data_IF_973849501699
#
_entry.id   IF_973849501699
#
_cell.length_a   1.000
_cell.length_b   1.000
_cell.length_c   1.000
_cell.angle_alpha   90.00
_cell.angle_beta   90.00
_cell.angle_gamma   90.00
#
_symmetry.space_group_name_H-M   'P 1'
#
loop_
_entity.id
_entity.type
_entity.pdbx_description
1 polymer ?
#
# COMPACT_ATOMS: atom_id res chain seq x y z
N UNK A 1 -12.39 -5.42 6.24
CA UNK A 1 -10.98 -5.09 5.79
C UNK A 1 -10.25 -4.45 6.89
N UNK A 2 -9.28 -5.42 7.60
CA UNK A 2 -8.93 -4.50 8.94
C UNK A 2 -7.60 -3.75 9.17
N UNK A 3 -7.78 -2.19 9.17
CA UNK A 3 -6.21 -1.92 9.59
C UNK A 3 -5.34 -1.83 10.90
N UNK A 4 -4.65 -2.63 10.98
CA UNK A 4 -3.80 -2.55 12.21
C UNK A 4 -2.82 -1.39 11.98
N UNK A 5 -1.99 -0.92 13.44
CA UNK A 5 -1.50 -0.23 13.37
C UNK A 5 -0.16 -0.94 14.67
N UNK A 6 0.93 -1.28 14.03
CA UNK A 6 1.81 -1.45 14.91
C UNK A 6 1.80 -0.09 16.34
N UNK A 7 1.55 0.15 17.75
CA UNK A 7 1.76 0.82 18.28
C UNK A 7 3.78 1.07 18.19
N UNK A 8 4.60 2.08 18.83
CA UNK A 8 5.94 2.17 18.30
C UNK A 8 5.36 3.77 19.59
N UNK A 9 6.82 3.70 20.21
CA UNK A 9 6.50 4.72 21.49
C UNK A 9 7.98 5.95 20.96
N UNK A 10 8.50 5.74 20.11
CA UNK A 10 9.86 6.32 19.32
C UNK A 10 9.63 6.72 18.17
N UNK A 11 10.30 8.06 17.85
CA UNK A 11 10.76 8.26 16.40
C UNK A 11 11.58 7.71 15.91
N UNK A 12 11.49 7.36 14.50
CA UNK A 12 10.84 8.49 13.32
C UNK A 12 9.28 7.84 13.37
N UNK A 13 7.95 8.75 13.24
CA UNK A 13 6.83 8.40 12.79
C UNK A 13 6.20 8.10 11.69
N UNK A 14 5.65 7.40 11.39
CA UNK A 14 5.12 6.62 10.19
C UNK A 14 4.76 8.06 9.12
N UNK A 15 4.94 7.84 7.74
CA UNK A 15 4.58 8.32 6.64
C UNK A 15 3.56 8.86 6.44
N UNK A 16 2.37 7.63 7.03
CA UNK A 16 0.99 7.61 6.65
C UNK A 16 0.23 7.31 8.24
N UNK A 17 -0.51 8.08 7.94
CA UNK A 17 -1.49 7.62 8.90
C UNK A 17 -2.56 6.75 8.88
N UNK A 18 -3.71 6.41 10.12
CA UNK A 18 -4.53 5.32 9.39
C UNK A 18 -5.56 5.71 8.12
N UNK A 19 -5.82 6.97 8.53
CA UNK A 19 -6.64 7.77 7.72
C UNK A 19 -6.39 8.17 6.58
N UNK A 20 -5.04 8.31 5.93
CA UNK A 20 -4.41 8.26 4.83
C UNK A 20 -4.22 7.06 4.04
N UNK A 21 -4.17 5.81 4.88
CA UNK A 21 -4.29 4.60 4.16
C UNK A 21 -5.54 3.69 4.20
N UNK A 22 -6.11 4.43 4.81
CA UNK A 22 -7.68 4.33 4.63
C UNK A 22 -8.65 5.04 3.02
N UNK A 23 -8.12 6.16 3.24
CA UNK A 23 -8.73 6.91 1.99
C UNK A 23 -7.78 6.65 0.55
N UNK A 24 -6.58 6.03 0.59
CA UNK A 24 -5.67 5.54 -0.34
C UNK A 24 -6.46 3.92 -0.73
N UNK A 25 -7.16 3.18 0.31
CA UNK A 25 -8.03 1.99 -0.06
C UNK A 25 -9.32 2.12 -0.67
N UNK A 26 -9.58 3.56 -0.39
CA UNK A 26 -10.97 3.81 -0.50
C UNK A 26 -11.31 4.66 -2.20
N UNK A 27 -9.97 5.54 -3.23
CA UNK A 27 -9.69 5.92 -3.82
C UNK A 27 -9.55 4.57 -5.40
N UNK A 28 -8.60 3.48 -4.62
CA UNK A 28 -8.43 2.43 -5.11
C UNK A 28 -9.69 1.53 -5.80
N UNK A 29 -9.34 0.82 -6.89
CA UNK A 29 -10.81 -0.16 -7.41
C UNK A 29 -11.01 -0.98 -6.00
N UNK A 30 -12.31 -1.51 -5.70
CA UNK A 30 -13.02 -1.98 -5.26
C UNK A 30 -12.46 -3.65 -5.31
N UNK A 31 -12.16 -3.99 -6.10
CA UNK A 31 -11.39 -5.80 -6.60
C UNK A 31 -9.87 -5.49 -5.73
N UNK A 32 -9.32 -4.63 -6.05
CA UNK A 32 -8.02 -4.73 -5.44
C UNK A 32 -8.10 -4.48 -3.78
N UNK A 33 -8.74 -3.35 -3.26
CA UNK A 33 -9.46 -3.56 -1.76
C UNK A 33 -10.02 -4.84 -1.39
N UNK A 34 -10.75 -6.00 -2.33
CA UNK A 34 -11.10 -7.00 -1.65
C UNK A 34 -10.17 -8.12 -1.75
N UNK A 35 -9.10 -8.13 -2.45
CA UNK A 35 -7.60 -9.38 -2.26
C UNK A 35 -6.93 -9.01 -1.18
N UNK A 36 -7.01 -7.39 -0.26
CA UNK A 36 -6.55 -7.20 0.55
C UNK A 36 -7.52 -7.40 1.81
N UNK A 37 -7.18 -8.61 2.77
CA UNK A 37 -7.85 -8.34 3.84
C UNK A 37 -7.73 -7.66 5.34
N UNK A 38 -6.37 -7.15 5.52
CA UNK A 38 -5.52 -6.51 6.49
C UNK A 38 -4.81 -5.54 6.01
N UNK A 39 -4.68 -4.76 6.45
CA UNK A 39 -2.95 -3.78 6.54
C UNK A 39 -3.11 -3.69 7.79
N UNK A 40 -1.58 -3.65 7.99
CA UNK A 40 -0.32 -3.43 9.16
C UNK A 40 0.59 -2.60 8.65
N UNK A 41 0.13 -1.47 9.21
CA UNK A 41 1.30 -0.41 9.46
C UNK A 41 2.44 -1.40 10.76
N UNK A 42 3.51 -1.16 10.09
CA UNK A 42 4.08 -2.40 11.14
C UNK A 42 5.27 -0.64 11.82
N UNK A 43 5.60 -1.32 13.19
CA UNK A 43 6.33 -0.27 14.02
C UNK A 43 7.75 -0.18 13.46
N UNK A 44 8.39 -1.70 12.52
CA UNK A 44 9.71 -1.60 12.27
C UNK A 44 9.60 -0.63 11.59
N UNK A 45 11.49 -0.29 11.23
CA UNK A 45 11.99 0.95 10.63
C UNK A 45 12.43 0.29 9.36
N UNK A 46 12.19 0.35 8.14
CA UNK A 46 12.54 -0.05 6.89
C UNK A 46 14.23 -0.09 6.78
N UNK A 47 14.79 0.64 7.22
CA UNK A 47 16.49 0.79 7.25
C UNK A 47 16.91 -0.66 8.28
N UNK A 48 16.29 -1.09 9.37
CA UNK A 48 16.51 -2.06 10.06
C UNK A 48 16.08 -3.26 9.16
N UNK A 49 14.82 -3.49 8.14
CA UNK A 49 14.48 -4.95 8.16
C UNK A 49 15.29 -5.12 6.90
N UNK A 50 15.78 -6.25 6.63
CA UNK A 50 16.50 -6.85 5.38
C UNK A 50 15.62 -6.80 4.10
N UNK A 51 14.64 -6.15 4.12
CA UNK A 51 13.04 -6.29 2.87
C UNK A 51 13.55 -4.78 1.99
N UNK A 52 13.55 -5.84 0.43
CA UNK A 52 13.82 -5.34 -0.76
C UNK A 52 12.80 -4.05 -1.02
N UNK A 53 11.65 -4.02 -0.12
CA UNK A 53 10.67 -3.21 -0.73
C UNK A 53 9.82 -2.52 1.12
N UNK A 54 9.18 -1.46 0.89
CA UNK A 54 8.99 -0.76 2.02
C UNK A 54 7.35 -1.68 2.23
N UNK A 55 6.93 -1.85 1.74
CA UNK A 55 5.47 -2.49 1.34
C UNK A 55 5.70 -3.57 0.66
N UNK A 56 5.16 -4.47 1.62
CA UNK A 56 5.08 -6.04 1.83
C UNK A 56 3.39 -6.93 1.68
N UNK A 57 2.90 -7.60 0.34
CA UNK A 57 1.62 -8.06 0.27
C UNK A 57 1.96 -9.81 0.46
N UNK A 58 1.35 -10.19 1.44
CA UNK A 58 1.40 -11.47 2.04
C UNK A 58 0.17 -12.11 1.50
N UNK A 59 0.34 -13.30 0.19
CA UNK A 59 -0.70 -13.66 -0.26
C UNK A 59 -1.48 -14.54 0.44
N UNK A 60 -0.95 -15.19 1.28
CA UNK A 60 -0.94 -16.69 2.19
C UNK A 60 -2.30 -16.09 2.98
N UNK A 61 -2.43 -14.46 3.62
CA UNK A 61 -2.96 -14.21 4.67
C UNK A 61 -4.11 -13.00 3.80
N UNK A 62 -3.54 -12.53 2.94
CA UNK A 62 -4.32 -11.49 2.14
C UNK A 62 -4.21 -10.27 2.76
N UNK A 63 -2.55 -10.09 3.38
CA UNK A 63 -1.88 -8.91 4.51
C UNK A 63 -1.33 -7.77 4.00
N UNK A 64 -1.20 -6.61 3.74
CA UNK A 64 -0.47 -5.85 3.40
C UNK A 64 0.19 -5.10 4.47
N UNK A 65 1.27 -5.14 4.42
CA UNK A 65 2.34 -5.02 5.80
C UNK A 65 3.46 -3.67 5.13
N UNK A 66 3.16 -2.72 5.66
CA UNK A 66 3.75 -1.28 5.31
C UNK A 66 4.47 -1.21 6.35
N UNK A 67 5.97 -0.48 6.02
CA UNK A 67 7.31 -0.25 6.86
C UNK A 67 7.41 1.45 6.41
N UNK A 68 6.04 2.07 6.79
CA UNK A 68 6.64 3.71 6.40
C UNK A 68 7.51 4.62 7.43
N UNK A 69 7.84 4.08 8.52
CA UNK A 69 8.64 4.86 9.52
C UNK A 69 9.97 5.40 8.76
N UNK A 70 9.96 6.56 9.07
CA UNK A 70 11.23 7.46 8.27
C UNK A 70 11.42 7.93 7.07
N UNK A 71 9.93 7.19 6.57
CA UNK A 71 9.90 7.44 4.31
C UNK A 71 9.13 8.71 4.21
N UNK A 72 9.36 8.62 2.91
CA UNK A 72 8.85 9.85 2.44
C UNK A 72 6.98 9.66 2.13
N UNK A 73 5.91 10.11 2.68
CA UNK A 73 4.28 10.19 1.96
C UNK A 73 4.15 9.36 0.77
N UNK A 74 4.74 10.32 -0.07
CA UNK A 74 4.82 10.01 -1.58
C UNK A 74 5.05 8.49 -2.29
N UNK A 75 6.35 8.49 -1.32
CA UNK A 75 6.98 7.31 -1.74
C UNK A 75 6.04 6.21 -1.63
N UNK A 76 5.99 6.19 -0.08
CA UNK A 76 5.23 5.02 0.05
C UNK A 76 3.44 4.61 -0.53
N UNK A 77 3.24 5.65 -0.82
CA UNK A 77 1.83 6.15 -1.12
C UNK A 77 1.87 5.28 -2.48
N UNK A 78 2.96 5.83 -3.44
CA UNK A 78 3.42 5.19 -4.70
C UNK A 78 3.42 3.57 -4.57
N UNK A 79 4.25 3.18 -3.85
CA UNK A 79 4.34 1.97 -3.69
C UNK A 79 3.21 0.63 -2.98
N UNK A 80 2.20 1.70 -2.05
CA UNK A 80 0.81 1.01 -1.88
C UNK A 80 0.30 0.50 -3.04
N UNK A 81 0.31 1.55 -4.16
CA UNK A 81 -0.64 1.37 -5.23
C UNK A 81 -0.27 1.12 -5.99
N UNK A 82 1.24 0.83 -5.98
CA UNK A 82 1.70 -0.02 -7.09
C UNK A 82 1.59 -1.84 -6.33
N UNK A 83 1.52 -2.21 -5.52
CA UNK A 83 1.78 -3.34 -5.05
C UNK A 83 0.26 -4.02 -5.24
N UNK A 84 -1.00 -3.18 -4.44
CA UNK A 84 -2.15 -3.02 -4.75
C UNK A 84 -2.52 -3.28 -6.36
N UNK A 85 -2.38 -2.51 -7.19
CA UNK A 85 -2.37 -3.06 -8.62
C UNK A 85 -1.66 -3.76 -9.28
N UNK A 86 -0.42 -4.23 -8.45
CA UNK A 86 0.32 -5.98 -8.87
C UNK A 86 -0.86 -7.22 -8.58
N UNK A 87 -1.08 -7.11 -7.35
CA UNK A 87 -2.39 -8.00 -6.44
C UNK A 87 -3.71 -8.01 -7.36
N UNK A 88 -3.70 -6.40 -7.57
CA UNK A 88 -5.07 -6.78 -8.84
C UNK A 88 -4.39 -7.29 -10.22
N UNK A 89 -3.65 -6.81 -11.31
CA UNK A 89 -3.28 -7.77 -12.25
C UNK A 89 -3.09 -8.58 -11.89
N UNK A 90 -1.94 -8.94 -11.05
CA UNK A 90 -1.90 -10.93 -10.84
C UNK A 90 -3.37 -12.00 -10.46
N UNK A 91 -4.45 -11.16 -9.96
CA UNK A 91 -5.78 -11.63 -10.06
C UNK A 91 -6.12 -11.54 -11.15
N UNK A 92 -6.08 -11.17 -12.08
CA UNK A 92 -6.67 -10.96 -13.38
C UNK A 92 -5.84 -11.43 -14.94
N UNK A 93 -4.72 -11.52 -14.30
CA UNK A 93 -3.93 -12.21 -15.01
C UNK A 93 -3.80 -13.86 -15.07
N UNK A 94 -4.95 -14.30 -14.40
CA UNK A 94 -5.55 -15.62 -14.62
C UNK A 94 -6.64 -15.29 -15.72
N UNK A 95 -6.50 -14.25 -16.77
CA UNK A 95 -7.61 -14.67 -17.80
C UNK A 95 -7.15 -13.18 -18.78
N UNK A 96 -6.00 -12.69 -19.06
CA UNK A 96 -5.62 -12.24 -19.94
C UNK A 96 -4.42 -11.54 -19.51
N UNK A 97 -3.04 -12.14 -20.64
CA UNK A 97 -2.02 -11.47 -21.13
C UNK A 97 -1.57 -10.01 -21.34
N UNK A 98 -2.19 -9.36 -20.30
CA UNK A 98 -1.95 -7.92 -20.85
C UNK A 98 -1.06 -7.37 -19.97
N UNK A 99 0.25 -7.11 -20.02
CA UNK A 99 1.65 -6.41 -19.15
C UNK A 99 1.04 -5.03 -19.50
N UNK A 100 -0.31 -4.41 -18.59
CA UNK A 100 -0.90 -2.79 -18.63
C UNK A 100 0.39 -2.38 -17.56
N UNK A 101 0.90 -1.59 -18.10
CA UNK A 101 1.80 -0.62 -17.24
C UNK A 101 1.12 0.10 -15.94
N UNK A 102 1.60 -0.46 -14.91
CA UNK A 102 1.02 -0.38 -13.54
C UNK A 102 1.11 0.57 -12.84
N UNK A 103 1.87 1.44 -13.52
CA UNK A 103 2.23 2.89 -13.89
C UNK A 103 1.57 4.01 -14.14
N UNK A 104 0.64 3.59 -15.34
CA UNK A 104 -0.17 3.95 -15.72
C UNK A 104 -1.36 4.06 -15.21
N UNK A 105 -1.83 3.03 -14.20
CA UNK A 105 -3.03 2.57 -13.73
C UNK A 105 -2.92 3.26 -12.25
N UNK A 106 -1.66 3.30 -11.61
CA UNK A 106 -1.76 4.01 -10.43
C UNK A 106 -1.48 5.28 -10.08
N UNK A 107 -1.25 6.08 -11.45
CA UNK A 107 -0.96 7.74 -11.89
C UNK A 107 -2.71 8.50 -11.42
N UNK A 108 -3.57 7.90 -11.79
CA UNK A 108 -5.00 8.48 -11.61
C UNK A 108 -5.17 8.79 -9.72
N UNK A 109 -4.77 7.60 -9.90
CA UNK A 109 -5.18 7.55 -7.77
C UNK A 109 -4.37 8.75 -7.21
N UNK A 110 -2.96 8.19 -7.37
CA UNK A 110 -1.98 9.28 -6.61
C UNK A 110 -2.36 10.10 -6.97
N UNK A 111 -2.63 10.95 -8.30
CA UNK A 111 -3.01 11.93 -8.43
C UNK A 111 -4.58 12.67 -7.65
N UNK A 112 -5.37 11.91 -7.43
CA UNK A 112 -6.24 11.89 -6.47
C UNK A 112 -5.80 11.80 -5.04
N UNK A 113 -4.59 10.96 -4.25
CA UNK A 113 -4.09 11.45 -2.94
C UNK A 113 -3.79 12.75 -2.88
N UNK A 114 -3.18 13.27 -3.97
CA UNK A 114 -2.48 13.93 -3.88
C UNK A 114 -3.12 15.84 -3.88
N UNK A 115 -4.63 15.49 -4.48
CA UNK A 115 -5.41 16.12 -4.38
C UNK A 115 -6.71 16.37 -3.52
N UNK A 116 -6.52 15.41 -2.55
CA UNK A 116 -7.44 14.71 -0.97
C UNK A 116 -6.53 15.79 -0.52
N UNK A 117 -6.34 17.25 -0.06
CA UNK A 117 -6.13 17.83 0.45
C UNK A 117 -6.71 17.83 2.12
N UNK A 118 -5.41 16.94 3.11
CA UNK A 118 -5.46 16.76 4.71
C UNK A 118 -6.16 18.07 5.39
#
# INVERSE_FOLDING_TARGET
MRIVIGKFSSEPFHALSKKEVSLLLKIVPQEWAEHVSSVVLSSKIFKKTKLVKPVEYTATTKQLTIYSRGLVRDDIATQLLYELALIGAQAKETQSEQACDLNTVIKPYMDKFLKARF
#
